data_IF_942225078856
#
_entry.id   IF_942225078856
#
_cell.length_a   1.000
_cell.length_b   1.000
_cell.length_c   1.000
_cell.angle_alpha   90.00
_cell.angle_beta   90.00
_cell.angle_gamma   90.00
#
_symmetry.space_group_name_H-M   'P 1'
#
loop_
_entity.id
_entity.type
_entity.pdbx_description
1 polymer ?
#
# COMPACT_ATOMS: atom_id res chain seq x y z
N UNK A 1 15.14 13.12 1.97
CA UNK A 1 14.21 11.75 1.22
C UNK A 1 13.83 10.63 2.13
N UNK A 2 12.83 10.51 2.57
CA UNK A 2 12.55 9.19 3.71
C UNK A 2 12.68 7.70 2.72
N UNK A 3 13.39 7.31 2.69
CA UNK A 3 13.73 5.84 2.07
C UNK A 3 13.47 5.33 3.32
N UNK A 4 12.19 3.98 3.55
CA UNK A 4 12.39 3.11 4.43
C UNK A 4 12.46 1.83 4.09
N UNK A 5 13.55 0.88 4.23
CA UNK A 5 13.93 -0.27 3.85
C UNK A 5 14.57 -1.26 4.81
N UNK A 6 12.90 -2.21 5.18
CA UNK A 6 12.92 -3.34 5.73
C UNK A 6 12.65 -5.06 5.01
N UNK A 7 13.66 -4.30 3.36
CA UNK A 7 13.77 -5.72 2.54
C UNK A 7 14.90 -7.04 2.76
N UNK A 8 15.17 -6.89 4.04
CA UNK A 8 16.43 -7.68 4.80
C UNK A 8 15.13 -8.77 5.65
N UNK A 9 13.92 -8.68 6.16
CA UNK A 9 13.38 -9.40 7.09
C UNK A 9 11.91 -9.56 6.37
N UNK A 10 11.42 -10.70 6.41
CA UNK A 10 9.83 -11.53 6.39
C UNK A 10 9.43 -10.14 7.30
N UNK A 11 8.55 -10.28 7.59
CA UNK A 11 7.74 -9.50 8.43
C UNK A 11 6.13 -10.16 8.10
N UNK A 12 5.55 -10.30 9.89
CA UNK A 12 4.03 -10.52 9.74
C UNK A 12 3.30 -9.12 9.53
N UNK A 13 1.94 -9.91 9.12
CA UNK A 13 1.43 -8.50 8.77
C UNK A 13 0.89 -8.01 10.12
N UNK A 14 0.53 -8.34 11.34
CA UNK A 14 0.52 -8.01 12.91
C UNK A 14 2.01 -6.86 13.09
N UNK A 15 3.23 -6.95 12.48
CA UNK A 15 4.38 -6.47 13.10
C UNK A 15 4.45 -4.95 11.78
N UNK A 16 3.95 -5.35 10.72
CA UNK A 16 3.29 -4.27 9.90
C UNK A 16 2.35 -3.56 10.07
N UNK A 17 1.45 -4.00 11.20
CA UNK A 17 -0.04 -2.97 11.61
C UNK A 17 0.74 -2.45 12.59
N UNK A 18 1.17 -2.73 13.52
CA UNK A 18 1.97 -2.44 15.55
C UNK A 18 2.72 -1.76 14.98
N UNK A 19 3.79 -1.35 13.81
CA UNK A 19 4.99 -0.28 13.69
C UNK A 19 4.52 0.53 13.80
N UNK A 20 4.91 1.59 14.78
CA UNK A 20 4.56 3.04 14.79
C UNK A 20 5.53 3.58 13.44
N UNK A 21 5.27 3.48 11.85
CA UNK A 21 6.10 3.70 11.00
C UNK A 21 5.74 5.78 11.07
N UNK A 22 6.50 6.14 11.44
CA UNK A 22 6.70 7.49 11.97
C UNK A 22 7.32 8.21 10.73
N UNK A 23 6.63 8.00 9.42
CA UNK A 23 7.23 9.02 8.28
C UNK A 23 5.91 9.18 7.26
N UNK A 24 5.72 10.05 8.03
CA UNK A 24 4.74 11.01 7.56
C UNK A 24 5.16 11.66 5.99
N UNK A 25 5.68 11.73 5.83
CA UNK A 25 6.61 12.36 4.39
C UNK A 25 7.71 11.04 3.68
N UNK A 26 7.55 10.20 3.64
CA UNK A 26 7.74 8.66 3.24
C UNK A 26 7.47 8.91 1.98
N UNK A 27 8.83 8.38 0.75
CA UNK A 27 8.51 8.75 -0.15
C UNK A 27 8.59 7.60 -1.27
N UNK A 28 9.51 6.62 -0.73
CA UNK A 28 9.87 4.67 -0.72
C UNK A 28 9.74 4.03 0.20
N UNK A 29 9.05 2.55 0.03
CA UNK A 29 9.21 1.67 1.01
C UNK A 29 9.38 0.55 0.17
N UNK A 30 10.23 -0.15 1.09
CA UNK A 30 10.96 -1.63 0.72
C UNK A 30 10.16 -2.75 2.11
N UNK A 31 9.85 -3.61 1.77
CA UNK A 31 9.17 -4.45 2.18
C UNK A 31 9.00 -5.87 1.75
N UNK A 32 9.08 -6.61 2.75
CA UNK A 32 8.49 -8.21 2.58
C UNK A 32 7.43 -8.74 3.56
N UNK A 33 6.48 -9.37 3.42
CA UNK A 33 5.49 -9.51 4.33
C UNK A 33 4.99 -11.39 4.09
N UNK A 34 5.23 -11.97 4.90
CA UNK A 34 5.00 -13.40 5.14
C UNK A 34 3.52 -13.64 4.21
N UNK A 35 3.28 -14.28 3.19
CA UNK A 35 1.81 -14.65 2.90
C UNK A 35 1.66 -13.75 1.72
N UNK A 36 2.05 -12.34 1.32
CA UNK A 36 2.11 -11.51 0.24
C UNK A 36 3.69 -11.93 -0.70
N UNK A 37 4.78 -13.05 -0.48
CA UNK A 37 5.38 -13.14 -1.29
C UNK A 37 4.95 -13.78 -3.03
N UNK A 38 3.66 -14.39 -2.85
CA UNK A 38 2.85 -14.89 -4.13
C UNK A 38 3.04 -13.44 -5.51
N UNK A 39 3.34 -13.74 -6.13
CA UNK A 39 3.23 -12.55 -7.34
C UNK A 39 1.81 -11.74 -7.73
N UNK A 40 0.85 -12.54 -7.64
CA UNK A 40 -0.31 -12.72 -7.85
C UNK A 40 -0.87 -11.53 -6.44
N UNK A 41 -0.33 -11.98 -5.50
CA UNK A 41 -0.86 -10.95 -4.51
C UNK A 41 -0.41 -9.73 -4.04
N UNK A 42 1.12 -9.45 -4.78
CA UNK A 42 1.87 -8.69 -4.63
C UNK A 42 1.12 -7.77 -5.67
N UNK A 43 0.95 -8.09 -6.62
CA UNK A 43 -0.42 -7.42 -7.92
C UNK A 43 -1.13 -7.07 -8.02
N UNK A 44 -2.24 -7.68 -6.74
CA UNK A 44 -3.43 -7.45 -6.22
C UNK A 44 -2.92 -6.29 -5.41
N UNK A 45 -2.58 -6.35 -4.46
CA UNK A 45 -1.75 -5.33 -3.07
C UNK A 45 -1.86 -3.73 -3.81
N UNK A 46 -0.85 -3.54 -5.18
CA UNK A 46 -0.11 -2.50 -5.78
C UNK A 46 -1.62 -2.31 -6.78
N UNK A 47 -2.41 -2.71 -7.17
CA UNK A 47 -3.72 -2.89 -7.83
C UNK A 47 -4.81 -1.77 -6.54
N UNK A 48 -4.63 -1.99 -5.84
CA UNK A 48 -5.54 -1.91 -4.34
C UNK A 48 -5.49 -0.50 -4.17
N UNK A 49 -3.64 -0.34 -3.77
CA UNK A 49 -3.03 0.56 -3.28
C UNK A 49 -3.16 2.05 -4.37
N UNK A 50 -2.81 1.47 -5.77
CA UNK A 50 -2.95 2.86 -6.60
C UNK A 50 -4.66 3.25 -7.00
N UNK A 51 -5.72 2.08 -6.94
CA UNK A 51 -6.81 2.30 -7.26
C UNK A 51 -7.29 3.49 -5.82
N UNK A 52 -7.00 2.98 -4.50
CA UNK A 52 -6.62 4.03 -3.41
C UNK A 52 -6.47 5.36 -3.43
N UNK A 53 -5.01 5.41 -3.71
CA UNK A 53 -4.39 6.98 -4.67
C UNK A 53 -5.20 7.64 -5.23
N UNK A 54 -5.35 6.89 -6.70
CA UNK A 54 -6.49 7.73 -7.57
C UNK A 54 -7.64 8.54 -7.00
N UNK A 55 -8.20 7.57 -5.84
CA UNK A 55 -9.76 7.73 -5.25
C UNK A 55 -9.32 9.16 -4.31
N UNK A 56 -8.17 9.12 -3.84
CA UNK A 56 -7.73 10.19 -2.78
C UNK A 56 -7.61 11.62 -3.31
N UNK A 57 -6.80 11.43 -4.73
CA UNK A 57 -6.55 12.55 -5.38
C UNK A 57 -7.71 13.04 -6.30
N UNK A 58 -8.50 12.21 -6.58
CA UNK A 58 -9.89 13.11 -6.88
C UNK A 58 -10.75 13.74 -5.74
N UNK A 59 -10.62 13.11 -4.77
CA UNK A 59 -11.34 13.70 -3.45
C UNK A 59 -10.80 14.92 -3.30
N UNK A 60 -9.09 15.27 -3.07
CA UNK A 60 -8.69 16.19 -3.34
C UNK A 60 -8.97 17.89 -4.57
N UNK A 61 -9.20 16.78 -5.62
CA UNK A 61 -8.96 17.69 -6.54
C UNK A 61 -10.61 18.29 -6.90
N UNK A 62 -11.52 17.86 -5.89
CA UNK A 62 -13.25 18.42 -6.03
C UNK A 62 -13.83 17.80 -7.33
N UNK A 63 -13.28 16.40 -7.62
CA UNK A 63 -13.82 15.86 -9.08
C UNK A 63 -15.02 14.90 -8.27
N UNK A 64 -16.30 15.10 -8.54
CA UNK A 64 -16.81 13.94 -7.62
C UNK A 64 -16.90 12.25 -8.49
N UNK A 65 -16.15 11.68 -6.89
CA UNK A 65 -16.42 10.17 -7.12
C UNK A 65 -17.99 9.42 -7.88
N UNK A 66 -17.86 9.53 -8.95
CA UNK A 66 -18.89 8.26 -9.05
C UNK A 66 -18.53 6.91 -7.98
N UNK A 67 -19.47 6.89 -7.53
CA UNK A 67 -19.63 5.74 -6.38
C UNK A 67 -20.01 4.62 -7.14
N UNK A 68 -19.05 3.84 -8.13
CA UNK A 68 -18.98 2.56 -8.44
C UNK A 68 -17.90 1.64 -8.34
N UNK A 69 -18.17 0.81 -7.45
CA UNK A 69 -17.67 -0.46 -7.51
C UNK A 69 -15.76 -0.57 -6.55
N UNK A 70 -16.16 -1.32 -5.91
CA UNK A 70 -14.71 -1.40 -4.64
C UNK A 70 -14.73 -0.54 -3.57
N UNK A 71 -15.45 -0.08 -2.82
CA UNK A 71 -15.43 -0.36 -1.19
C UNK A 71 -14.49 -1.50 -1.49
N UNK A 72 -13.20 -1.62 -0.75
CA UNK A 72 -12.40 -2.71 -0.18
C UNK A 72 -13.80 -3.41 0.50
N UNK A 73 -14.02 -4.34 0.54
CA UNK A 73 -14.74 -4.94 1.64
C UNK A 73 -14.45 -4.80 2.85
N UNK A 74 -14.93 -4.20 3.43
CA UNK A 74 -14.37 -3.78 5.25
C UNK A 74 -13.46 -5.19 5.70
N UNK A 75 -14.92 -5.83 5.28
CA UNK A 75 -14.39 -7.38 5.62
C UNK A 75 -13.19 -8.33 4.88
N UNK A 76 -12.24 -8.21 3.72
CA UNK A 76 -11.40 -8.74 3.13
C UNK A 76 -10.39 -8.54 3.86
N UNK A 77 -10.26 -9.44 4.94
CA UNK A 77 -9.04 -9.46 6.04
C UNK A 77 -8.14 -10.05 4.68
N UNK A 78 -8.16 -10.31 3.90
CA UNK A 78 -6.79 -10.28 3.16
C UNK A 78 -5.60 -10.00 3.05
N UNK A 79 -4.62 -10.18 3.40
CA UNK A 79 -3.19 -9.63 3.24
C UNK A 79 -3.05 -8.24 2.40
N UNK A 80 -2.87 -8.54 0.99
CA UNK A 80 -3.32 -7.86 0.08
C UNK A 80 -4.15 -6.75 0.15
N UNK A 81 -5.44 -6.98 0.79
CA UNK A 81 -6.24 -5.72 1.21
C UNK A 81 -5.35 -5.05 2.35
N UNK A 82 -5.05 -5.31 3.35
CA UNK A 82 -4.28 -5.08 4.82
C UNK A 82 -3.37 -4.27 4.55
N UNK A 83 -2.32 -4.93 3.20
CA UNK A 83 -1.09 -4.20 3.16
C UNK A 83 -1.82 -2.55 1.77
N UNK A 84 -2.40 -3.14 1.13
CA UNK A 84 -3.15 -2.05 0.42
C UNK A 84 -3.44 -0.95 1.18
N UNK A 85 -4.03 -0.80 2.18
CA UNK A 85 -4.88 -0.20 3.23
C UNK A 85 -3.83 0.96 3.94
N UNK A 86 -2.73 -0.40 4.51
CA UNK A 86 -1.48 0.27 5.44
C UNK A 86 -0.48 1.40 4.31
N UNK A 87 -0.62 0.71 3.18
CA UNK A 87 0.24 1.72 2.03
C UNK A 87 -0.26 2.99 1.59
N UNK A 88 -1.94 3.25 2.02
CA UNK A 88 -2.77 4.35 1.83
C UNK A 88 -2.29 5.61 3.35
N UNK A 89 -1.76 5.02 4.17
CA UNK A 89 -1.45 5.47 5.49
C UNK A 89 -0.53 6.84 4.92
N UNK A 90 0.23 6.43 4.01
CA UNK A 90 1.91 7.44 3.84
C UNK A 90 0.83 8.81 2.37
N UNK A 91 1.11 9.62 2.79
CA UNK A 91 0.83 10.53 2.24
C UNK A 91 1.45 11.14 0.82
N UNK A 92 2.67 11.05 1.25
CA UNK A 92 3.68 10.98 -0.15
C UNK A 92 4.65 10.31 -0.41
N UNK A 93 3.94 8.87 -0.16
CA UNK A 93 4.35 7.40 -0.69
C UNK A 93 4.39 7.54 -2.28
N UNK A 94 4.99 7.08 -3.34
CA UNK A 94 5.37 7.35 -4.64
C UNK A 94 6.01 5.95 -4.93
N UNK A 95 6.87 5.31 -3.87
CA UNK A 95 7.52 4.10 -4.82
C UNK A 95 7.33 3.29 -3.39
N UNK A 96 6.95 2.11 -4.10
CA UNK A 96 6.61 0.40 -3.38
C UNK A 96 7.49 -0.34 -3.42
N UNK A 97 8.41 -1.36 -2.99
CA UNK A 97 8.96 -2.85 -3.38
C UNK A 97 8.21 -3.53 -2.47
N UNK A 98 7.72 -4.95 -2.66
CA UNK A 98 6.46 -5.56 -2.36
C UNK A 98 7.12 -6.90 -2.38
N UNK A 99 8.80 -7.61 -2.36
CA UNK A 99 9.38 -8.20 -2.17
C UNK A 99 10.04 -9.07 -3.97
N UNK A 100 9.10 -8.36 -4.75
CA UNK A 100 9.09 -8.74 -6.25
C UNK A 100 9.69 -7.66 -7.02
N UNK A 101 9.26 -6.54 -7.34
CA UNK A 101 9.15 -5.84 -8.30
C UNK A 101 9.14 -4.13 -7.42
N UNK A 102 9.72 -2.94 -8.20
CA UNK A 102 9.55 -1.65 -7.62
C UNK A 102 8.73 -1.24 -8.23
N UNK A 103 7.05 -0.48 -7.96
CA UNK A 103 6.23 0.32 -8.32
C UNK A 103 6.36 1.19 -8.06
N UNK A 104 6.16 2.16 -9.26
CA UNK A 104 6.10 3.73 -8.98
C UNK A 104 4.61 4.32 -9.41
N UNK A 105 4.26 5.07 -8.77
CA UNK A 105 2.52 5.74 -8.75
C UNK A 105 2.97 6.73 -9.70
N UNK A 106 2.87 6.80 -10.94
CA UNK A 106 2.62 7.71 -11.98
C UNK A 106 1.95 8.58 -12.19
#
# INVERSE_FOLDING_TARGET
MEILDLHAHEMDMDEVEMGDWICRDLKEIRLRVKGLNIKDNILKAIVLWRKGCWRRWREQAGTPVAEEEGRLDETDMSIVALIACHLLKFDTLWTAWLGYQTWILI
#
